data_IF_030233956049
#
_entry.id   IF_030233956049
#
_cell.length_a   1.000
_cell.length_b   1.000
_cell.length_c   1.000
_cell.angle_alpha   90.00
_cell.angle_beta   90.00
_cell.angle_gamma   90.00
#
_symmetry.space_group_name_H-M   'P 1'
#
loop_
_entity.id
_entity.type
_entity.pdbx_description
1 polymer ?
#
# COMPACT_ATOMS: atom_id res chain seq x y z
N UNK A 1 -16.96 -14.03 24.90
CA UNK A 1 -16.66 -13.55 23.52
C UNK A 1 -15.91 -12.36 23.56
N UNK A 2 -15.60 -11.19 24.44
CA UNK A 2 -14.32 -9.77 24.44
C UNK A 2 -13.63 -10.05 25.17
N UNK A 3 -13.24 -11.29 25.83
CA UNK A 3 -12.28 -11.59 26.16
C UNK A 3 -11.41 -12.08 25.63
N UNK A 4 -12.09 -13.66 24.38
CA UNK A 4 -11.44 -14.34 23.92
C UNK A 4 -11.01 -13.75 22.36
N UNK A 5 -11.27 -12.48 21.94
CA UNK A 5 -11.20 -11.37 21.07
C UNK A 5 -10.13 -10.77 21.87
N UNK A 6 -9.46 -10.21 23.02
CA UNK A 6 -8.33 -9.54 23.36
C UNK A 6 -7.14 -10.49 23.17
N UNK A 7 -7.50 -12.10 23.59
CA UNK A 7 -6.65 -12.69 23.62
C UNK A 7 -5.84 -12.90 21.87
N UNK A 8 -7.02 -12.83 21.24
CA UNK A 8 -6.58 -13.31 19.77
C UNK A 8 -6.13 -11.68 19.30
N UNK A 9 -5.76 -10.44 20.11
CA UNK A 9 -5.25 -9.17 19.06
C UNK A 9 -4.31 -8.68 20.46
N UNK A 10 -3.03 -9.94 20.65
CA UNK A 10 -2.02 -8.99 21.54
C UNK A 10 -0.43 -9.28 20.15
N UNK A 11 -0.03 -8.69 20.89
CA UNK A 11 1.85 -8.38 20.36
C UNK A 11 2.63 -9.53 20.42
N UNK A 12 2.50 -10.65 21.27
CA UNK A 12 2.66 -11.69 21.64
C UNK A 12 2.43 -12.68 20.25
N UNK A 13 1.05 -12.92 19.95
CA UNK A 13 0.18 -13.66 19.46
C UNK A 13 0.78 -13.06 17.84
N UNK A 14 0.80 -12.18 17.39
CA UNK A 14 1.18 -11.05 15.99
C UNK A 14 2.54 -11.91 15.75
N UNK A 15 3.46 -11.70 17.14
CA UNK A 15 4.66 -11.83 16.58
C UNK A 15 4.94 -13.40 16.47
N UNK A 16 4.41 -14.42 16.90
CA UNK A 16 4.45 -15.90 17.05
C UNK A 16 3.98 -16.06 15.70
N UNK A 17 2.70 -16.11 15.71
CA UNK A 17 2.07 -16.45 14.04
C UNK A 17 3.35 -15.98 12.96
N UNK A 18 2.61 -14.39 12.58
CA UNK A 18 3.15 -13.87 11.58
C UNK A 18 4.74 -13.71 11.14
N UNK A 19 5.28 -13.56 12.64
CA UNK A 19 7.16 -13.60 12.54
C UNK A 19 7.34 -14.90 12.41
N UNK A 20 6.37 -15.68 12.98
CA UNK A 20 7.03 -17.18 12.86
C UNK A 20 6.78 -17.58 11.65
N UNK A 21 5.84 -17.40 10.89
CA UNK A 21 5.77 -17.84 9.15
C UNK A 21 6.42 -17.05 8.57
N UNK A 22 6.90 -15.85 8.31
CA UNK A 22 8.10 -15.18 8.17
C UNK A 22 9.87 -15.50 8.03
N UNK A 23 9.66 -16.46 9.32
CA UNK A 23 10.78 -16.91 9.38
C UNK A 23 11.02 -18.06 8.59
N UNK A 24 9.58 -18.98 9.00
CA UNK A 24 9.53 -20.26 8.50
C UNK A 24 9.80 -20.59 7.27
N UNK A 25 9.19 -19.22 6.06
CA UNK A 25 9.64 -19.12 4.96
C UNK A 25 10.68 -18.62 4.35
N UNK A 26 11.39 -17.66 5.40
CA UNK A 26 13.67 -17.84 5.15
C UNK A 26 14.02 -18.74 5.26
N UNK A 27 13.65 -19.48 6.40
CA UNK A 27 14.59 -20.99 7.07
C UNK A 27 14.23 -21.91 5.11
N UNK A 28 13.47 -21.96 4.98
CA UNK A 28 12.87 -22.74 3.42
C UNK A 28 13.65 -22.17 2.26
N UNK A 29 13.67 -20.94 2.42
CA UNK A 29 14.49 -20.32 1.35
C UNK A 29 15.95 -19.62 1.83
N UNK A 30 16.58 -20.44 2.19
CA UNK A 30 17.84 -20.73 3.03
C UNK A 30 19.19 -20.57 1.89
N UNK A 31 18.62 -21.59 0.66
CA UNK A 31 19.68 -21.74 -0.19
C UNK A 31 19.54 -20.95 -1.36
N UNK A 32 19.04 -19.70 -1.18
CA UNK A 32 18.57 -18.75 -1.68
C UNK A 32 19.17 -17.63 -1.14
N UNK A 33 19.13 -17.38 -0.06
CA UNK A 33 19.09 -16.05 0.99
C UNK A 33 20.30 -16.34 1.50
N UNK A 34 20.75 -17.14 1.62
CA UNK A 34 21.92 -17.56 2.52
C UNK A 34 21.14 -18.28 4.25
N UNK A 35 22.47 -18.93 4.96
CA UNK A 35 22.24 -19.18 6.09
C UNK A 35 21.98 -18.51 7.28
N UNK A 36 22.99 -17.04 6.79
CA UNK A 36 23.07 -16.08 7.87
C UNK A 36 21.66 -15.29 8.84
N UNK A 37 21.06 -14.90 7.60
CA UNK A 37 19.51 -14.22 7.88
C UNK A 37 18.80 -14.74 8.47
N UNK A 38 18.64 -16.25 8.06
CA UNK A 38 17.38 -16.41 8.60
C UNK A 38 17.64 -17.54 10.19
N UNK A 39 18.96 -17.66 10.25
CA UNK A 39 19.63 -18.09 12.03
C UNK A 39 19.63 -16.73 12.72
N UNK A 40 20.44 -15.36 12.68
CA UNK A 40 20.25 -14.18 12.83
C UNK A 40 18.72 -13.64 13.15
N UNK A 41 17.98 -13.43 11.77
CA UNK A 41 16.19 -13.63 12.53
C UNK A 41 15.77 -14.47 13.53
N UNK A 42 16.16 -15.55 13.51
CA UNK A 42 16.07 -16.69 14.63
C UNK A 42 15.67 -16.40 16.16
N UNK A 43 17.59 -15.48 16.17
CA UNK A 43 17.45 -15.19 17.44
C UNK A 43 16.92 -14.16 17.82
N UNK A 44 17.05 -12.76 16.90
CA UNK A 44 16.37 -12.10 17.38
C UNK A 44 14.55 -11.82 18.05
N UNK A 45 13.99 -13.05 16.63
CA UNK A 45 12.60 -12.96 16.84
C UNK A 45 12.59 -14.21 18.36
N UNK A 46 13.13 -15.02 18.71
CA UNK A 46 13.06 -15.61 19.91
C UNK A 46 13.49 -14.60 21.58
N UNK A 47 14.46 -13.78 21.09
CA UNK A 47 14.48 -12.88 22.23
C UNK A 47 13.11 -11.89 22.17
N UNK A 48 13.11 -10.86 20.70
CA UNK A 48 11.69 -10.34 21.13
C UNK A 48 10.62 -11.55 21.80
N UNK A 49 10.16 -12.42 21.30
CA UNK A 49 9.29 -13.31 21.90
C UNK A 49 9.20 -13.40 23.51
N UNK A 50 10.42 -13.59 23.82
CA UNK A 50 11.02 -13.56 25.16
C UNK A 50 10.62 -12.46 25.98
N UNK A 51 11.29 -11.02 25.72
CA UNK A 51 10.80 -9.81 26.13
C UNK A 51 9.65 -9.47 25.91
N UNK A 52 8.37 -10.10 25.09
CA UNK A 52 7.28 -9.76 24.81
C UNK A 52 6.39 -10.18 26.04
N UNK A 53 6.94 -11.39 26.82
CA UNK A 53 5.92 -12.47 27.80
C UNK A 53 6.88 -12.06 29.17
N UNK A 54 8.28 -11.65 29.27
CA UNK A 54 9.06 -11.47 30.45
C UNK A 54 9.22 -10.23 30.82
N UNK A 55 9.16 -9.39 29.95
CA UNK A 55 9.92 -7.95 30.05
C UNK A 55 8.66 -7.05 29.99
N UNK A 56 8.00 -6.68 31.13
CA UNK A 56 6.87 -5.21 30.99
C UNK A 56 7.20 -3.95 30.57
N UNK A 57 6.63 -2.90 29.71
CA UNK A 57 6.91 -1.85 29.65
C UNK A 57 7.65 -1.30 29.24
N UNK A 58 9.15 -2.09 28.45
CA UNK A 58 10.35 -1.73 27.98
C UNK A 58 9.92 -1.84 26.42
N UNK A 59 9.03 -1.07 25.84
CA UNK A 59 8.55 -1.06 24.33
C UNK A 59 9.18 -0.34 23.42
N UNK A 60 10.37 0.62 23.91
CA UNK A 60 11.51 1.18 22.79
C UNK A 60 12.49 0.05 22.54
N UNK A 61 13.12 -0.90 23.48
CA UNK A 61 14.05 -2.28 22.93
C UNK A 61 13.17 -3.16 22.51
N UNK A 62 11.58 -3.16 22.67
CA UNK A 62 10.85 -4.24 21.88
C UNK A 62 10.26 -3.96 20.20
N UNK A 63 10.20 -2.43 20.48
CA UNK A 63 9.91 -1.67 18.82
C UNK A 63 11.74 -1.84 17.82
N UNK A 64 12.56 -1.39 18.88
CA UNK A 64 14.05 -1.69 18.22
C UNK A 64 14.24 -2.69 17.45
N UNK A 65 14.11 -4.23 18.47
CA UNK A 65 13.91 -5.13 17.90
C UNK A 65 13.48 -5.65 16.88
N UNK A 66 11.75 -5.22 16.82
CA UNK A 66 11.16 -5.42 15.84
C UNK A 66 11.83 -5.06 14.40
N UNK A 67 11.70 -3.82 15.01
CA UNK A 67 12.49 -3.12 13.54
C UNK A 67 14.56 -3.70 12.49
N UNK A 68 14.51 -4.47 13.67
CA UNK A 68 15.90 -4.82 13.30
C UNK A 68 15.32 -6.33 12.87
N UNK A 69 14.25 -7.53 13.30
CA UNK A 69 13.55 -8.35 12.75
C UNK A 69 13.39 -7.96 11.40
N UNK A 70 12.15 -6.84 11.04
CA UNK A 70 12.20 -6.33 9.86
C UNK A 70 13.31 -6.47 9.06
N UNK A 71 13.99 -5.62 9.64
CA UNK A 71 15.33 -5.36 8.25
C UNK A 71 16.08 -6.87 8.26
N UNK A 72 16.37 -7.95 8.68
CA UNK A 72 16.95 -9.12 8.61
C UNK A 72 16.13 -9.88 7.96
N UNK A 73 14.54 -10.02 8.00
CA UNK A 73 13.66 -11.23 7.56
C UNK A 73 13.16 -10.16 6.30
N UNK A 74 13.07 -8.95 5.79
CA UNK A 74 12.32 -8.32 5.10
C UNK A 74 13.18 -7.56 4.05
N UNK A 75 13.68 -6.68 4.88
CA UNK A 75 14.83 -6.08 4.12
C UNK A 75 16.29 -7.15 3.35
N UNK A 76 16.74 -7.22 4.53
CA UNK A 76 17.73 -8.13 3.98
C UNK A 76 17.54 -8.85 2.73
N UNK A 77 16.57 -10.29 2.79
CA UNK A 77 16.83 -10.95 1.45
C UNK A 77 16.52 -10.10 0.28
N UNK A 78 15.62 -8.62 0.38
CA UNK A 78 15.81 -7.57 -0.85
C UNK A 78 16.93 -7.15 -1.48
N UNK A 79 17.86 -7.09 -0.39
CA UNK A 79 19.11 -6.80 -0.65
C UNK A 79 19.82 -7.54 -1.28
N UNK A 80 19.74 -8.86 -0.40
CA UNK A 80 20.83 -9.96 -0.79
C UNK A 80 20.13 -10.41 -2.52
N UNK A 81 19.06 -10.28 -2.83
CA UNK A 81 18.42 -10.21 -4.29
C UNK A 81 18.96 -9.20 -5.25
N UNK A 82 18.85 -8.43 -4.49
CA UNK A 82 19.86 -7.03 -5.38
C UNK A 82 21.29 -7.42 -6.36
N UNK A 83 22.17 -7.84 -4.68
CA UNK A 83 23.28 -8.38 -4.99
C UNK A 83 23.79 -9.30 -5.88
N UNK A 84 22.60 -10.67 -5.70
CA UNK A 84 22.76 -11.29 -6.67
C UNK A 84 22.34 -11.22 -8.20
N UNK A 85 21.37 -10.48 -7.97
CA UNK A 85 20.88 -9.88 -9.44
C UNK A 85 22.32 -8.80 -10.10
N UNK A 86 23.23 -8.46 -9.32
CA UNK A 86 24.03 -7.62 -9.95
C UNK A 86 25.23 -8.83 -10.81
N UNK A 87 25.57 -9.53 -10.01
CA UNK A 87 26.22 -11.14 -10.38
C UNK A 87 25.78 -12.07 -11.42
N UNK A 88 24.51 -12.38 -11.67
CA UNK A 88 24.03 -12.97 -12.05
C UNK A 88 23.04 -13.22 -13.41
N UNK A 89 22.60 -11.49 -12.72
CA UNK A 89 21.58 -11.02 -14.18
C UNK A 89 19.93 -11.85 -13.59
N UNK A 90 19.05 -11.83 -14.05
CA UNK A 90 17.50 -11.87 -13.35
C UNK A 90 17.77 -13.48 -13.08
N UNK A 91 16.88 -13.20 -11.83
CA UNK A 91 16.67 -14.45 -10.89
C UNK A 91 15.07 -14.79 -10.30
N UNK A 92 14.53 -13.91 -9.73
CA UNK A 92 13.23 -13.91 -9.11
C UNK A 92 12.52 -12.87 -9.52
N UNK A 93 13.30 -11.49 -10.06
CA UNK A 93 12.30 -10.49 -10.71
C UNK A 93 11.01 -10.33 -11.47
N UNK A 94 10.08 -9.78 -10.97
CA UNK A 94 8.59 -9.33 -11.52
C UNK A 94 9.13 -8.89 -13.51
N UNK A 95 8.18 -8.96 -13.65
CA UNK A 95 8.18 -8.34 -14.91
C UNK A 95 7.92 -7.12 -14.61
N UNK A 96 6.73 -6.32 -13.79
CA UNK A 96 6.86 -4.99 -13.60
C UNK A 96 8.12 -4.33 -13.25
N UNK A 97 8.64 -4.82 -12.58
CA UNK A 97 10.06 -4.36 -11.59
C UNK A 97 10.65 -3.83 -12.74
N UNK A 98 11.24 -4.92 -14.14
CA UNK A 98 12.34 -5.02 -15.12
C UNK A 98 11.59 -3.93 -16.25
N UNK A 99 10.34 -3.97 -16.10
CA UNK A 99 9.54 -3.22 -17.28
C UNK A 99 9.58 -1.89 -16.67
N UNK A 100 9.43 -1.30 -15.25
CA UNK A 100 9.69 -0.02 -14.73
C UNK A 100 11.25 0.80 -14.99
N UNK A 101 12.43 -0.50 -14.67
CA UNK A 101 13.64 0.20 -14.49
C UNK A 101 13.99 0.14 -16.14
N UNK A 102 13.13 -0.40 -16.96
CA UNK A 102 13.43 0.19 -17.99
C UNK A 102 12.66 1.55 -19.20
N UNK A 103 11.17 1.72 -18.03
CA UNK A 103 10.85 2.81 -18.41
C UNK A 103 11.50 4.19 -17.74
N UNK A 104 12.71 4.42 -16.65
CA UNK A 104 13.35 4.98 -16.11
C UNK A 104 13.94 5.71 -17.25
N UNK A 105 14.58 4.08 -17.49
CA UNK A 105 16.04 5.02 -18.94
C UNK A 105 15.26 5.84 -20.25
N UNK A 106 14.26 5.09 -20.58
CA UNK A 106 13.46 5.97 -21.29
C UNK A 106 13.13 6.82 -20.93
N UNK A 107 12.55 7.39 -19.88
CA UNK A 107 12.44 8.67 -19.57
C UNK A 107 13.67 9.48 -19.71
N UNK A 108 14.11 9.03 -19.34
CA UNK A 108 15.95 9.70 -19.12
C UNK A 108 16.09 10.23 -19.87
N UNK A 109 15.68 9.11 -21.24
CA UNK A 109 16.26 9.64 -22.47
C UNK A 109 15.51 9.90 -23.59
N UNK A 110 14.54 11.01 -22.92
CA UNK A 110 13.31 11.48 -23.29
C UNK A 110 11.81 11.16 -24.45
N UNK A 111 12.46 9.28 -24.02
CA UNK A 111 11.22 8.17 -24.57
C UNK A 111 10.12 8.29 -23.97
N UNK A 112 8.87 7.68 -24.93
CA UNK A 112 7.72 7.15 -24.59
C UNK A 112 7.65 6.20 -23.47
N UNK A 113 7.20 5.81 -22.79
CA UNK A 113 7.34 4.88 -22.15
C UNK A 113 5.46 3.89 -22.35
N UNK A 114 4.07 4.81 -23.01
CA UNK A 114 3.02 4.43 -23.34
C UNK A 114 3.19 4.01 -25.09
N UNK A 115 2.36 2.74 -25.48
CA UNK A 115 2.49 2.60 -26.78
C UNK A 115 3.48 1.96 -27.45
N UNK A 116 4.19 1.39 -26.47
CA UNK A 116 5.24 1.28 -26.81
C UNK A 116 5.72 -0.55 -26.53
N UNK A 117 6.39 -1.13 -28.12
CA UNK A 117 6.66 -2.11 -27.72
C UNK A 117 8.61 -2.81 -26.82
N UNK A 118 7.93 -3.36 -25.86
CA UNK A 118 9.33 -3.37 -24.46
C UNK A 118 9.84 -5.11 -25.01
N UNK A 119 9.47 -5.60 -26.37
CA UNK A 119 9.92 -6.97 -26.83
C UNK A 119 12.13 -7.13 -26.48
N UNK A 120 12.49 -5.47 -26.98
CA UNK A 120 14.02 -5.30 -27.52
C UNK A 120 14.43 -5.03 -25.61
N UNK A 121 13.45 -5.05 -24.95
CA UNK A 121 13.94 -5.21 -23.27
C UNK A 121 14.35 -6.61 -22.55
N UNK A 122 14.93 -6.54 -21.06
CA UNK A 122 14.78 -7.46 -20.10
C UNK A 122 13.65 -8.15 -19.82
N UNK A 123 12.54 -7.56 -20.06
CA UNK A 123 11.24 -7.88 -19.98
C UNK A 123 10.89 -8.98 -20.51
N UNK A 124 11.57 -9.32 -21.91
CA UNK A 124 11.26 -10.13 -22.71
C UNK A 124 11.74 -11.97 -22.35
N UNK A 125 12.92 -11.45 -21.34
CA UNK A 125 13.32 -12.64 -20.87
C UNK A 125 12.66 -13.37 -19.78
N UNK A 126 11.88 -12.52 -19.06
CA UNK A 126 10.83 -13.08 -18.21
C UNK A 126 9.67 -14.04 -18.41
N UNK A 127 9.95 -15.46 -17.77
CA UNK A 127 8.82 -16.80 -18.40
C UNK A 127 7.16 -16.10 -18.30
N UNK A 128 6.39 -16.47 -19.28
CA UNK A 128 4.68 -16.02 -18.99
C UNK A 128 4.88 -17.57 -19.34
N UNK A 129 3.62 -18.13 -18.04
CA UNK A 129 3.01 -19.20 -18.65
C UNK A 129 1.46 -19.23 -18.22
N UNK A 130 0.83 -18.40 -17.79
CA UNK A 130 -0.75 -18.15 -17.95
C UNK A 130 -1.64 -17.84 -18.85
N UNK A 131 -0.98 -17.76 -20.31
CA UNK A 131 -1.39 -17.79 -21.77
C UNK A 131 0.06 -18.43 -22.46
N UNK A 132 -1.05 -18.70 -23.45
CA UNK A 132 -0.18 -19.30 -24.75
C UNK A 132 0.76 -17.94 -25.40
N UNK A 133 1.68 -18.30 -25.93
CA UNK A 133 2.43 -17.04 -26.21
C UNK A 133 3.19 -16.36 -25.47
N UNK A 134 4.29 -15.40 -26.00
CA UNK A 134 5.15 -13.72 -25.25
C UNK A 134 4.59 -13.79 -24.15
N UNK A 135 5.00 -12.97 -23.00
CA UNK A 135 4.93 -12.20 -21.85
C UNK A 135 3.71 -11.16 -22.24
N UNK A 136 2.36 -11.13 -21.94
CA UNK A 136 1.51 -9.95 -22.27
C UNK A 136 1.78 -8.45 -22.29
N UNK A 137 3.05 -8.54 -21.00
CA UNK A 137 3.25 -6.99 -20.31
C UNK A 137 4.33 -6.53 -21.64
N UNK A 138 4.76 -7.23 -22.80
CA UNK A 138 5.18 -7.00 -23.53
C UNK A 138 4.72 -5.95 -24.46
N UNK A 139 3.55 -5.56 -24.36
CA UNK A 139 2.60 -4.18 -25.10
C UNK A 139 2.07 -3.32 -24.61
N UNK A 140 2.08 -3.46 -23.02
CA UNK A 140 1.62 -2.43 -22.33
C UNK A 140 2.46 -1.87 -21.44
N UNK A 141 2.57 -0.84 -21.36
CA UNK A 141 3.30 -0.08 -19.94
C UNK A 141 1.90 0.32 -18.62
N UNK A 142 1.53 -1.09 -17.82
CA UNK A 142 0.57 -0.59 -16.75
C UNK A 142 0.13 0.56 -15.51
N UNK A 143 1.68 0.74 -15.52
CA UNK A 143 1.92 1.76 -14.29
C UNK A 143 1.70 2.84 -14.71
N UNK A 144 1.44 4.18 -13.43
CA UNK A 144 0.79 4.80 -13.53
C UNK A 144 2.92 5.62 -13.82
N UNK A 145 2.87 6.99 -13.59
CA UNK A 145 4.58 7.02 -14.06
C UNK A 145 4.92 7.76 -12.78
N UNK A 146 4.05 7.99 -11.66
CA UNK A 146 5.07 8.25 -10.97
C UNK A 146 6.03 7.29 -10.36
N UNK A 147 6.15 5.90 -10.44
CA UNK A 147 6.64 5.09 -9.92
C UNK A 147 7.83 4.86 -10.76
N UNK A 148 8.13 5.75 -11.91
CA UNK A 148 8.80 5.73 -13.03
C UNK A 148 10.05 6.96 -12.64
N UNK A 149 9.19 7.71 -12.48
CA UNK A 149 9.58 9.57 -11.58
C UNK A 149 10.28 9.13 -10.71
N UNK A 150 10.02 8.53 -9.68
CA UNK A 150 10.72 8.16 -8.69
C UNK A 150 12.14 7.29 -8.28
N UNK A 151 12.20 6.51 -9.46
CA UNK A 151 13.39 5.84 -9.97
C UNK A 151 14.56 6.25 -10.35
N UNK A 152 13.65 7.71 -11.19
CA UNK A 152 14.58 8.30 -11.86
C UNK A 152 16.22 8.71 -11.21
N UNK A 153 16.05 9.77 -9.60
CA UNK A 153 17.07 10.08 -8.64
C UNK A 153 18.33 8.95 -8.71
N UNK A 154 17.56 7.88 -7.92
CA UNK A 154 18.04 6.66 -7.62
C UNK A 154 18.97 6.11 -9.09
N UNK A 155 18.76 5.78 -10.24
CA UNK A 155 19.19 5.62 -11.57
C UNK A 155 20.29 6.58 -11.57
N UNK A 156 20.07 8.05 -11.37
CA UNK A 156 20.99 9.01 -11.79
C UNK A 156 21.90 8.61 -10.73
N UNK A 157 21.94 8.36 -9.33
CA UNK A 157 23.02 8.38 -8.05
C UNK A 157 23.60 7.18 -8.31
N UNK A 158 22.85 5.83 -8.78
CA UNK A 158 23.37 4.31 -8.94
C UNK A 158 24.74 4.70 -9.97
N UNK A 159 23.76 5.53 -11.19
CA UNK A 159 24.83 5.78 -12.28
C UNK A 159 26.42 6.44 -12.19
N UNK A 160 26.18 7.54 -11.57
CA UNK A 160 26.87 7.95 -11.40
C UNK A 160 28.18 7.41 -10.73
N UNK A 161 28.01 6.74 -9.94
CA UNK A 161 28.71 5.65 -8.55
C UNK A 161 29.02 4.37 -9.60
N UNK A 162 28.43 4.15 -10.39
CA UNK A 162 29.28 3.10 -11.49
C UNK A 162 28.51 1.57 -10.46
N UNK A 163 27.38 2.07 -10.11
CA UNK A 163 26.69 0.90 -8.97
C UNK A 163 25.49 0.09 -10.14
N UNK A 164 24.88 -0.86 -10.30
CA UNK A 164 24.01 -0.99 -11.20
C UNK A 164 22.37 -0.10 -10.42
N UNK A 165 21.61 -0.25 -10.93
CA UNK A 165 20.36 0.30 -10.92
C UNK A 165 19.29 -0.76 -10.39
N UNK A 166 18.40 -0.93 -9.00
CA UNK A 166 17.75 -1.90 -9.06
C UNK A 166 16.50 -1.15 -7.96
N UNK A 167 15.26 -1.38 -8.95
CA UNK A 167 14.01 -0.20 -8.26
C UNK A 167 13.37 -0.75 -6.90
N UNK A 168 14.29 -2.03 -6.03
CA UNK A 168 13.72 -2.17 -4.97
C UNK A 168 14.82 -1.09 -4.47
N UNK A 169 15.57 -0.54 -4.47
CA UNK A 169 16.18 0.62 -3.40
C UNK A 169 15.01 1.80 -3.40
N UNK A 170 14.48 1.88 -4.66
CA UNK A 170 12.98 2.69 -4.18
C UNK A 170 12.25 1.86 -3.46
N UNK A 171 11.53 1.08 -3.48
CA UNK A 171 10.60 -0.16 -2.64
C UNK A 171 11.12 0.33 -1.04
N UNK A 172 12.66 -0.22 -0.80
CA UNK A 172 13.38 -0.20 0.57
C UNK A 172 13.15 1.70 1.34
N UNK A 173 13.17 2.47 0.54
CA UNK A 173 12.41 3.77 0.75
C UNK A 173 11.29 3.65 1.76
N UNK A 174 10.17 3.11 0.67
CA UNK A 174 9.12 3.19 1.38
C UNK A 174 8.56 2.46 2.11
N UNK A 175 9.63 1.25 2.71
CA UNK A 175 9.73 0.35 3.83
C UNK A 175 9.66 1.07 4.86
N UNK A 176 11.00 2.29 4.58
CA UNK A 176 11.78 2.85 5.82
C UNK A 176 10.18 4.05 6.00
N UNK A 177 9.86 4.35 5.19
CA UNK A 177 8.86 5.84 5.38
C UNK A 177 7.56 4.87 6.10
N UNK A 178 7.31 4.08 5.52
CA UNK A 178 6.43 3.00 6.70
C UNK A 178 6.39 2.74 7.98
N UNK A 179 7.73 2.02 8.31
CA UNK A 179 7.94 1.89 9.49
C UNK A 179 7.94 3.29 10.10
N UNK A 180 8.59 4.27 10.18
CA UNK A 180 8.62 5.67 10.50
C UNK A 180 7.11 6.11 10.89
N UNK A 181 6.03 6.13 9.61
CA UNK A 181 5.08 6.74 9.51
C UNK A 181 4.07 5.89 10.90
N UNK A 182 4.24 4.59 10.74
CA UNK A 182 3.84 3.63 12.22
C UNK A 182 4.18 4.10 13.56
N UNK A 183 5.62 4.29 13.93
CA UNK A 183 6.52 4.63 14.55
C UNK A 183 5.82 5.59 15.29
N UNK A 184 5.37 6.76 14.37
CA UNK A 184 5.04 8.44 15.22
C UNK A 184 3.22 8.06 15.26
N UNK A 185 2.41 7.28 14.89
CA UNK A 185 1.07 6.93 14.87
C UNK A 185 0.52 7.36 16.52
N UNK A 186 -0.45 7.77 16.72
CA UNK A 186 -0.64 8.48 18.38
C UNK A 186 -1.80 7.31 19.05
N UNK A 187 -0.80 6.16 18.69
CA UNK A 187 -1.56 4.67 19.55
C UNK A 187 -0.45 4.03 20.63
N UNK A 188 -0.74 3.37 21.64
CA UNK A 188 -0.15 2.57 22.32
C UNK A 188 0.92 2.07 21.78
N UNK A 189 2.34 2.03 21.83
CA UNK A 189 3.40 0.88 21.79
C UNK A 189 2.89 -0.13 20.72
N UNK A 190 2.09 -1.00 21.70
CA UNK A 190 1.58 -2.40 21.62
C UNK A 190 1.31 -2.42 20.54
N UNK A 191 -0.06 -1.94 19.92
CA UNK A 191 -0.19 -1.45 18.68
C UNK A 191 0.37 -1.27 17.55
N UNK A 192 1.12 -0.21 17.71
CA UNK A 192 2.39 0.23 16.71
C UNK A 192 3.03 -0.85 16.01
N UNK A 193 3.61 -1.98 17.70
CA UNK A 193 4.05 -3.09 17.38
C UNK A 193 3.36 -3.93 16.33
N UNK A 194 2.06 -4.44 16.17
CA UNK A 194 1.29 -5.16 15.67
C UNK A 194 1.20 -4.63 14.63
N UNK A 195 0.67 -3.23 14.14
CA UNK A 195 0.61 -3.19 12.95
C UNK A 195 1.87 -3.30 11.98
N UNK A 196 3.17 -3.02 12.73
CA UNK A 196 4.39 -3.28 11.80
C UNK A 196 4.50 -4.60 11.55
N UNK A 197 4.02 -5.75 12.46
CA UNK A 197 4.31 -6.92 11.95
C UNK A 197 3.24 -7.37 10.67
N UNK A 198 1.72 -6.95 11.14
CA UNK A 198 1.00 -7.01 10.01
C UNK A 198 1.51 -7.04 8.24
N UNK A 199 2.16 -5.55 8.98
CA UNK A 199 2.62 -4.79 6.92
C UNK A 199 3.80 -5.13 6.83
N UNK A 200 4.84 -5.30 7.44
CA UNK A 200 6.05 -5.32 7.23
C UNK A 200 6.97 -6.92 7.56
N UNK A 201 6.07 -7.04 8.49
CA UNK A 201 6.90 -8.85 8.63
C UNK A 201 5.76 -10.14 8.27
N UNK A 202 5.37 -9.81 7.45
CA UNK A 202 4.33 -10.49 6.31
C UNK A 202 4.73 -11.10 5.68
N UNK A 203 4.85 -12.80 5.70
CA UNK A 203 5.29 -13.30 5.07
C UNK A 203 5.06 -13.04 2.86
N UNK A 204 3.82 -12.82 3.31
CA UNK A 204 2.62 -12.94 1.92
C UNK A 204 3.33 -10.96 1.53
N UNK A 205 3.66 -10.31 1.96
CA UNK A 205 4.05 -9.20 1.17
C UNK A 205 5.28 -9.14 1.43
N UNK A 206 5.94 -9.76 2.00
CA UNK A 206 7.87 -9.73 2.16
C UNK A 206 8.00 -10.78 0.60
N UNK A 207 6.82 -11.90 -0.15
CA UNK A 207 7.48 -12.38 -1.07
C UNK A 207 7.18 -11.63 -2.16
N UNK A 208 6.45 -10.71 -1.82
CA UNK A 208 6.32 -9.82 -3.20
C UNK A 208 7.12 -8.59 -3.39
N UNK A 209 7.75 -8.02 -2.53
CA UNK A 209 8.47 -7.40 -2.01
C UNK A 209 10.24 -7.56 -2.40
N UNK A 210 10.63 -9.12 -2.30
CA UNK A 210 11.80 -9.86 -2.68
C UNK A 210 11.55 -9.71 -4.19
N UNK A 211 10.58 -9.98 -5.07
CA UNK A 211 11.07 -10.02 -6.32
C UNK A 211 10.55 -8.55 -7.24
N UNK A 212 10.25 -7.05 -6.17
CA UNK A 212 10.00 -6.02 -7.11
C UNK A 212 8.39 -5.92 -6.90
N UNK A 213 7.37 -6.46 -7.01
CA UNK A 213 6.34 -5.84 -6.83
C UNK A 213 6.13 -4.36 -6.25
N UNK A 214 5.59 -3.72 -6.71
CA UNK A 214 5.10 -2.21 -6.24
C UNK A 214 4.64 -1.75 -5.32
N UNK A 215 3.63 -2.86 -4.42
CA UNK A 215 2.46 -2.69 -4.01
C UNK A 215 2.17 -1.79 -2.79
N UNK A 216 3.29 -2.17 -2.03
CA UNK A 216 3.51 -1.91 -0.37
C UNK A 216 3.79 -0.20 -1.19
N UNK A 217 4.25 0.06 -2.00
CA UNK A 217 4.22 1.92 -2.16
C UNK A 217 3.27 2.59 -1.61
N UNK A 218 2.03 2.17 -2.48
CA UNK A 218 1.24 2.67 -2.20
C UNK A 218 0.19 2.45 -1.02
N UNK A 219 0.40 1.59 -0.44
CA UNK A 219 -0.22 0.89 0.60
C UNK A 219 0.12 1.79 2.10
N UNK A 220 1.69 1.84 2.16
CA UNK A 220 2.90 2.90 3.15
C UNK A 220 1.53 3.90 2.61
N UNK A 221 1.74 4.57 1.96
CA UNK A 221 0.71 5.77 1.33
C UNK A 221 -0.11 6.14 2.11
N UNK A 222 -1.06 5.09 1.92
CA UNK A 222 -3.03 4.83 2.75
C UNK A 222 -2.47 5.71 3.74
N UNK A 223 -1.08 4.55 4.24
CA UNK A 223 -0.79 4.13 6.13
C UNK A 223 -0.86 5.44 6.93
N UNK A 224 0.11 6.12 5.66
CA UNK A 224 0.53 7.56 5.89
C UNK A 224 -0.05 8.72 6.44
N UNK A 225 -1.04 8.49 5.11
CA UNK A 225 -2.50 9.48 5.35
C UNK A 225 -3.10 9.55 6.55
N UNK A 226 -3.63 8.00 6.80
CA UNK A 226 -4.51 7.80 7.91
C UNK A 226 -3.47 8.47 9.39
N UNK A 227 -1.99 7.76 9.39
CA UNK A 227 -1.52 8.55 10.52
C UNK A 227 -1.43 10.18 10.58
N UNK A 228 -1.18 10.59 9.77
CA UNK A 228 -1.10 12.40 9.54
C UNK A 228 -2.68 12.26 10.05
N UNK A 229 -4.06 11.91 9.11
CA UNK A 229 -5.31 12.58 9.50
C UNK A 229 -5.55 11.94 11.69
N UNK A 230 -4.94 10.97 11.89
CA UNK A 230 -5.02 10.71 13.72
C UNK A 230 -4.11 11.99 13.96
N UNK A 231 -3.29 12.20 13.62
CA UNK A 231 -2.94 13.26 13.95
C UNK A 231 -2.99 14.73 13.55
N UNK A 232 -4.28 14.84 13.36
CA UNK A 232 -4.88 16.19 12.84
C UNK A 232 -4.61 17.04 11.52
N UNK A 233 -3.09 16.23 10.75
CA UNK A 233 -2.70 16.93 9.57
C UNK A 233 -3.12 16.68 8.89
N UNK A 234 -4.41 17.03 8.29
CA UNK A 234 -5.09 16.80 7.52
C UNK A 234 -4.78 17.44 6.15
N UNK A 235 -3.70 18.19 5.72
CA UNK A 235 -3.10 18.76 4.69
C UNK A 235 -2.82 17.65 4.33
N UNK A 236 -1.25 17.23 5.24
CA UNK A 236 -0.65 16.12 4.83
C UNK A 236 -1.38 15.09 4.76
N UNK A 237 -2.09 14.46 5.42
CA UNK A 237 -3.01 13.52 5.03
C UNK A 237 -3.77 13.61 3.69
N UNK A 238 -4.20 14.46 2.75
CA UNK A 238 -4.52 14.52 1.42
C UNK A 238 -2.97 14.04 0.65
N UNK A 239 -2.28 15.20 0.87
CA UNK A 239 -1.07 14.61 -0.29
C UNK A 239 -0.51 13.23 0.53
N UNK A 240 -0.09 12.70 0.99
CA UNK A 240 0.10 11.45 1.34
C UNK A 240 -1.13 10.28 0.67
N UNK A 241 -2.34 10.33 0.90
CA UNK A 241 -3.16 10.05 -0.38
C UNK A 241 -3.22 10.27 -1.72
N UNK A 242 -3.03 11.59 -2.00
CA UNK A 242 -2.76 11.87 -3.07
C UNK A 242 -1.58 11.17 -3.68
N UNK A 243 -0.14 11.14 -3.07
CA UNK A 243 0.83 10.46 -3.82
C UNK A 243 0.68 8.92 -4.14
N UNK A 244 -0.19 8.42 -3.07
CA UNK A 244 -0.75 6.98 -3.28
C UNK A 244 -1.60 6.55 -3.98
N UNK A 245 -2.38 7.99 -4.69
CA UNK A 245 -3.23 7.71 -6.00
C UNK A 245 -2.13 7.71 -7.26
N UNK A 246 -1.39 8.45 -7.33
CA UNK A 246 -0.41 8.69 -7.97
C UNK A 246 0.35 7.20 -8.32
N UNK A 247 0.76 6.53 -7.50
CA UNK A 247 1.20 5.16 -7.76
C UNK A 247 0.60 4.37 -8.12
N UNK A 248 -0.85 4.08 -7.57
CA UNK A 248 -1.76 2.97 -8.18
C UNK A 248 -3.13 3.47 -8.08
N UNK A 249 -4.10 2.91 -8.91
CA UNK A 249 -5.52 3.53 -9.07
C UNK A 249 -6.01 2.97 -7.69
N UNK A 250 -5.86 2.02 -7.38
CA UNK A 250 -6.86 1.59 -6.00
C UNK A 250 -6.63 1.95 -5.03
N UNK A 251 -5.62 3.27 -4.69
CA UNK A 251 -6.15 4.22 -3.52
C UNK A 251 -7.28 5.51 -3.32
N UNK A 252 -7.65 5.28 -4.91
CA UNK A 252 -8.89 5.81 -5.06
C UNK A 252 -10.13 5.86 -3.70
N UNK A 253 -10.62 4.11 -3.75
CA UNK A 253 -11.29 3.67 -3.04
C UNK A 253 -11.05 3.96 -1.55
N UNK A 254 -9.82 4.78 -0.93
CA UNK A 254 -9.95 5.09 0.28
C UNK A 254 -10.09 6.79 0.50
N UNK A 255 -10.49 7.26 -0.89
CA UNK A 255 -10.54 8.89 -0.55
C UNK A 255 -11.99 9.03 -0.03
N UNK A 256 -13.36 8.14 -0.38
CA UNK A 256 -14.50 8.85 0.09
C UNK A 256 -14.24 8.70 1.67
N UNK A 257 -13.21 7.88 2.78
CA UNK A 257 -13.02 7.69 3.98
C UNK A 257 -12.64 8.93 4.11
N UNK A 258 -11.33 9.51 3.68
CA UNK A 258 -10.71 10.84 3.97
C UNK A 258 -11.94 12.00 3.67
N UNK A 259 -12.95 11.93 2.88
CA UNK A 259 -13.79 12.82 2.36
C UNK A 259 -14.85 12.98 3.36
N UNK A 260 -14.89 11.52 4.09
CA UNK A 260 -15.85 11.60 5.36
C UNK A 260 -15.44 11.80 6.14
N UNK A 261 -14.60 12.02 6.56
CA UNK A 261 -13.33 12.58 7.91
C UNK A 261 -13.10 14.02 7.72
N UNK A 262 -13.00 14.74 6.43
CA UNK A 262 -13.04 16.05 6.23
C UNK A 262 -14.58 16.16 6.86
N UNK A 263 -15.24 15.65 6.23
CA UNK A 263 -17.23 15.90 6.39
C UNK A 263 -17.19 16.01 7.73
N UNK A 264 -16.97 15.31 8.60
CA UNK A 264 -17.17 15.11 10.18
C UNK A 264 -16.21 16.69 10.55
N UNK A 265 -15.20 16.30 10.29
CA UNK A 265 -14.54 17.82 10.97
C UNK A 265 -15.01 19.13 10.39
N UNK A 266 -15.63 19.22 9.01
CA UNK A 266 -15.92 20.78 8.62
C UNK A 266 -17.55 21.11 10.13
N UNK A 267 -18.39 19.87 10.12
CA UNK A 267 -19.44 20.05 11.25
C UNK A 267 -19.44 19.87 12.45
N UNK A 268 -18.33 19.80 12.98
CA UNK A 268 -17.73 19.79 14.41
C UNK A 268 -18.84 21.03 14.93
N UNK A 269 -19.06 20.82 16.21
CA UNK A 269 -19.04 22.27 17.08
C UNK A 269 -18.11 22.59 17.12
N UNK A 270 -17.71 24.26 17.57
CA UNK A 270 -16.59 24.87 17.58
C UNK A 270 -16.80 25.44 19.12
N UNK A 271 -15.94 25.51 19.99
CA UNK A 271 -16.25 25.95 21.60
C UNK A 271 -15.97 27.14 21.75
N UNK A 272 -17.76 27.90 21.64
CA UNK A 272 -17.85 29.14 22.44
C UNK A 272 -16.37 30.35 22.41
N UNK A 273 -16.60 30.72 20.76
CA UNK A 273 -16.53 32.36 20.65
C UNK A 273 -17.53 33.36 20.19
N UNK A 274 -18.22 34.06 20.51
CA UNK A 274 -19.09 34.99 20.20
C UNK A 274 -19.02 34.98 18.60
N UNK A 275 -19.73 34.48 17.82
CA UNK A 275 -20.63 35.36 16.39
C UNK A 275 -18.97 35.57 15.70
N UNK A 276 -18.46 34.94 14.75
CA UNK A 276 -17.57 35.38 13.83
C UNK A 276 -18.13 33.99 12.80
N UNK A 277 -19.35 33.85 12.27
CA UNK A 277 -20.06 33.14 11.28
C UNK A 277 -19.34 33.23 9.93
N UNK A 278 -18.75 34.14 9.89
CA UNK A 278 -18.08 34.69 8.49
C UNK A 278 -16.79 33.75 8.57
N UNK A 279 -15.78 33.88 9.51
CA UNK A 279 -14.30 33.48 9.69
C UNK A 279 -14.42 32.03 9.67
N UNK A 280 -15.45 31.40 10.44
CA UNK A 280 -15.60 29.82 10.20
C UNK A 280 -15.97 29.37 8.92
N UNK A 281 -16.68 29.85 8.28
CA UNK A 281 -16.79 29.17 6.74
C UNK A 281 -15.88 28.98 6.23
N UNK A 282 -15.31 30.71 6.06
CA UNK A 282 -13.99 30.80 5.24
C UNK A 282 -12.53 29.90 5.80
N UNK A 283 -12.06 29.40 6.74
CA UNK A 283 -11.44 28.70 7.13
C UNK A 283 -11.42 27.53 7.21
N UNK A 284 -12.70 26.79 7.15
CA UNK A 284 -13.20 25.93 6.73
C UNK A 284 -12.71 25.33 5.44
N UNK A 285 -13.77 26.14 4.71
CA UNK A 285 -13.55 26.08 3.03
C UNK A 285 -12.13 26.14 1.97
N UNK A 286 -11.33 27.02 2.97
CA UNK A 286 -9.65 27.11 2.56
C UNK A 286 -9.08 25.44 2.84
N UNK A 287 -9.34 24.73 4.29
CA UNK A 287 -8.77 23.52 4.64
C UNK A 287 -9.15 22.41 3.56
N UNK A 288 -10.51 22.37 2.83
CA UNK A 288 -11.13 21.82 2.02
C UNK A 288 -10.70 21.66 0.62
N UNK A 289 -10.58 23.20 0.47
CA UNK A 289 -10.18 23.14 -1.01
C UNK A 289 -8.39 22.91 -1.30
N UNK A 290 -7.54 23.41 -0.03
CA UNK A 290 -6.09 22.66 0.13
C UNK A 290 -5.98 21.29 -0.36
N UNK A 291 -6.42 20.88 0.77
CA UNK A 291 -6.91 19.23 0.91
C UNK A 291 -7.14 18.60 -0.37
N UNK A 292 -8.01 19.29 -0.42
CA UNK A 292 -8.75 18.57 -2.23
C UNK A 292 -7.35 18.67 -3.64
N UNK A 293 -6.76 20.40 -3.17
CA UNK A 293 -5.67 20.46 -4.49
C UNK A 293 -4.57 19.51 -4.01
N UNK A 294 -4.13 19.54 -2.70
CA UNK A 294 -3.35 18.16 -1.99
C UNK A 294 -3.20 16.80 -2.57
N UNK A 295 -4.90 16.44 -2.69
CA UNK A 295 -5.06 14.79 -3.04
C UNK A 295 -4.88 14.80 -4.57
N UNK A 296 -5.56 15.89 -5.35
CA UNK A 296 -5.46 15.72 -6.79
C UNK A 296 -3.60 15.83 -7.05
N UNK A 297 -3.12 17.21 -7.06
CA UNK A 297 -2.05 17.55 -7.13
C UNK A 297 -0.67 16.72 -7.46
N UNK A 298 -0.41 15.43 -6.86
CA UNK A 298 0.63 14.43 -7.59
C UNK A 298 0.17 13.85 -8.12
N UNK A 299 -1.08 13.16 -8.73
CA UNK A 299 -1.68 13.34 -9.81
C UNK A 299 -1.67 13.70 -11.05
N UNK A 300 -2.07 14.73 -11.02
CA UNK A 300 -1.90 15.69 -11.63
C UNK A 300 -0.52 16.22 -12.40
N UNK A 301 0.50 16.69 -11.53
CA UNK A 301 2.14 16.83 -11.94
C UNK A 301 2.76 15.20 -12.40
N UNK A 302 2.11 14.44 -12.03
CA UNK A 302 2.73 12.89 -12.22
C UNK A 302 2.57 12.46 -13.81
N UNK A 303 0.86 12.33 -13.80
CA UNK A 303 0.47 11.88 -14.97
C UNK A 303 -0.11 12.66 -16.05
N UNK A 304 -0.39 14.22 -15.74
CA UNK A 304 -1.02 14.69 -17.02
C UNK A 304 0.64 14.93 -17.92
N UNK A 305 1.71 15.46 -17.68
CA UNK A 305 2.53 14.81 -18.92
C UNK A 305 2.79 13.80 -19.47
N UNK A 306 2.70 12.89 -19.49
CA UNK A 306 2.34 11.83 -20.25
C UNK A 306 1.09 11.71 -20.71
N UNK A 307 0.21 12.34 -20.32
CA UNK A 307 -1.17 12.17 -21.08
C UNK A 307 -1.31 13.01 -21.71
N UNK A 308 -0.52 13.90 -21.95
CA UNK A 308 -0.43 14.97 -22.97
C UNK A 308 0.04 14.71 -24.37
N UNK A 309 1.58 13.47 -23.88
CA UNK A 309 2.32 13.33 -25.16
C UNK A 309 1.06 12.30 -26.37
N UNK A 310 0.26 11.56 -25.40
CA UNK A 310 -0.35 10.68 -26.17
C UNK A 310 -1.27 9.96 -25.30
N UNK A 311 -2.37 10.92 -25.26
CA UNK A 311 -3.70 10.43 -24.50
C UNK A 311 -4.03 8.67 -24.54
N UNK A 312 -4.34 8.58 -26.03
CA UNK A 312 -4.67 7.15 -26.78
C UNK A 312 -3.92 6.24 -26.39
N UNK A 313 -2.63 6.31 -26.34
CA UNK A 313 -1.71 5.06 -26.08
C UNK A 313 -1.91 5.15 -23.66
N UNK A 314 -1.70 6.30 -23.05
CA UNK A 314 -1.60 6.21 -22.02
C UNK A 314 -3.27 5.77 -21.55
N UNK A 315 -4.56 5.96 -21.86
CA UNK A 315 -5.39 5.16 -21.74
C UNK A 315 -5.38 3.50 -22.03
N UNK A 316 -4.98 3.11 -23.55
CA UNK A 316 -5.35 2.44 -23.54
C UNK A 316 -4.26 1.10 -22.94
N UNK A 317 -2.94 1.44 -22.35
CA UNK A 317 -2.05 0.70 -21.80
C UNK A 317 -2.43 0.76 -20.08
N UNK A 318 -3.10 1.63 -19.45
CA UNK A 318 -3.34 1.82 -18.35
C UNK A 318 -4.42 1.45 -18.13
N UNK A 319 -5.67 1.78 -18.66
CA UNK A 319 -7.30 1.18 -18.60
C UNK A 319 -7.65 0.15 -19.39
N UNK A 320 -7.51 0.34 -20.87
CA UNK A 320 -8.10 -0.66 -21.40
C UNK A 320 -7.64 -2.03 -21.45
N UNK A 321 -6.10 -2.01 -21.69
CA UNK A 321 -5.74 -3.17 -21.19
C UNK A 321 -5.78 -4.24 -20.07
N UNK A 322 -5.78 -3.54 -18.72
CA UNK A 322 -6.64 -3.88 -17.26
C UNK A 322 -7.74 -4.49 -17.11
N UNK A 323 -8.65 -3.44 -18.13
CA UNK A 323 -10.36 -3.99 -17.94
C UNK A 323 -10.99 -4.85 -18.86
N UNK A 324 -9.99 -4.94 -19.54
CA UNK A 324 -10.63 -5.97 -21.18
C UNK A 324 -11.26 -5.14 -22.24
N UNK A 325 -10.64 -3.73 -22.46
CA UNK A 325 -11.20 -3.32 -23.62
C UNK A 325 -10.61 -3.36 -24.82
N UNK A 326 -9.67 -3.96 -24.80
CA UNK A 326 -8.72 -4.23 -26.13
C UNK A 326 -8.67 -5.67 -26.66
N UNK A 327 -7.89 -5.97 -27.47
CA UNK A 327 -7.93 -7.21 -28.15
C UNK A 327 -6.65 -8.05 -27.26
N UNK A 328 -5.36 -7.92 -26.94
CA UNK A 328 -4.48 -8.07 -26.44
C UNK A 328 -4.54 -8.17 -25.11
N UNK A 329 -6.23 -7.94 -24.29
CA UNK A 329 -6.08 -7.27 -22.79
C UNK A 329 -5.74 -8.13 -21.89
N UNK A 330 -5.26 -7.43 -20.97
CA UNK A 330 -4.69 -8.89 -19.57
C UNK A 330 -5.65 -9.79 -19.63
N UNK A 331 -4.88 -10.95 -19.46
CA UNK A 331 -6.23 -12.42 -19.52
C UNK A 331 -6.77 -12.44 -17.99
N UNK A 332 -8.15 -12.82 -18.33
CA UNK A 332 -9.23 -12.60 -17.07
C UNK A 332 -8.27 -14.01 -16.36
N UNK A 333 -7.73 -14.00 -14.90
CA UNK A 333 -7.23 -15.08 -13.75
C UNK A 333 -7.20 -14.49 -12.53
N UNK A 334 -6.31 -15.51 -11.87
CA UNK A 334 -6.32 -14.72 -10.58
C UNK A 334 -6.91 -15.87 -9.62
N UNK A 335 -7.42 -15.33 -8.25
CA UNK A 335 -8.00 -16.16 -7.21
C UNK A 335 -9.43 -15.42 -7.28
N UNK A 336 -10.18 -14.08 -7.77
CA UNK A 336 -11.18 -13.78 -8.14
C UNK A 336 -12.68 -14.61 -8.77
N UNK A 337 -13.21 -13.83 -9.01
CA UNK A 337 -14.77 -13.89 -9.37
C UNK A 337 -14.73 -14.07 -10.72
N UNK A 338 -13.57 -13.48 -11.59
CA UNK A 338 -13.47 -13.65 -12.69
C UNK A 338 -12.82 -15.50 -12.76
N UNK A 339 -11.67 -16.05 -11.86
CA UNK A 339 -11.72 -17.57 -12.13
C UNK A 339 -12.53 -18.29 -11.89
N UNK A 340 -13.60 -17.86 -11.02
CA UNK A 340 -14.68 -18.38 -10.84
C UNK A 340 -15.46 -18.67 -11.94
N UNK A 341 -16.10 -17.82 -12.26
CA UNK A 341 -16.54 -17.60 -13.71
C UNK A 341 -15.68 -18.85 -14.98
N UNK A 342 -14.69 -18.75 -14.97
CA UNK A 342 -13.99 -19.59 -16.12
C UNK A 342 -13.89 -20.97 -15.44
N UNK A 343 -13.70 -21.22 -14.49
CA UNK A 343 -13.85 -23.04 -13.83
C UNK A 343 -15.00 -23.46 -13.90
N UNK A 344 -16.63 -22.58 -13.81
CA UNK A 344 -17.81 -22.93 -14.11
C UNK A 344 -18.16 -22.77 -15.29
N UNK A 345 -17.54 -22.45 -16.58
CA UNK A 345 -17.64 -22.28 -17.73
C UNK A 345 -18.48 -21.48 -17.91
N UNK A 346 -18.92 -20.60 -17.32
CA UNK A 346 -19.43 -19.53 -17.73
C UNK A 346 -18.82 -18.29 -18.77
N UNK A 347 -17.39 -18.10 -18.36
CA UNK A 347 -16.34 -17.76 -19.23
C UNK A 347 -15.53 -19.06 -19.98
N UNK A 348 -15.85 -18.81 -21.30
CA UNK A 348 -15.04 -20.22 -21.93
C UNK A 348 -13.49 -20.02 -22.11
N UNK A 349 -13.08 -18.77 -22.42
CA UNK A 349 -11.95 -18.52 -22.46
C UNK A 349 -11.18 -17.34 -21.69
N UNK A 350 -9.60 -17.58 -21.06
CA UNK A 350 -9.34 -16.35 -20.22
C UNK A 350 -9.34 -14.95 -20.89
N UNK A 351 -9.40 -14.94 -22.19
CA UNK A 351 -9.39 -13.75 -23.44
C UNK A 351 -10.82 -13.41 -23.30
N UNK A 352 -11.93 -13.93 -23.00
CA UNK A 352 -12.77 -13.49 -23.22
C UNK A 352 -13.03 -12.40 -22.67
N UNK A 353 -14.55 -11.45 -23.39
CA UNK A 353 -14.85 -10.31 -22.83
C UNK A 353 -16.04 -10.39 -21.93
N UNK A 354 -16.17 -9.75 -20.92
CA UNK A 354 -16.75 -10.11 -19.39
C UNK A 354 -17.06 -8.15 -18.83
N UNK A 355 -18.16 -8.29 -18.55
CA UNK A 355 -18.80 -6.87 -17.94
C UNK A 355 -18.55 -6.76 -16.65
N UNK A 356 -17.24 -7.19 -16.03
CA UNK A 356 -16.82 -7.29 -14.52
C UNK A 356 -17.21 -5.61 -13.77
N UNK A 357 -16.84 -4.59 -14.77
CA UNK A 357 -16.87 -3.25 -14.08
C UNK A 357 -18.83 -3.05 -13.60
N UNK A 358 -19.88 -3.62 -13.99
CA UNK A 358 -20.59 -3.51 -13.50
C UNK A 358 -21.20 -4.39 -11.81
N UNK A 359 -20.24 -5.52 -12.00
CA UNK A 359 -20.29 -5.96 -10.46
C UNK A 359 -19.63 -5.79 -9.78
N UNK A 360 -18.29 -5.02 -10.40
CA UNK A 360 -17.39 -4.45 -9.62
C UNK A 360 -18.07 -3.04 -8.63
N UNK A 361 -19.03 -2.39 -9.65
CA UNK A 361 -19.13 -1.14 -9.16
C UNK A 361 -20.29 -1.76 -8.47
N UNK A 362 -21.18 -2.30 -8.23
CA UNK A 362 -22.17 -2.55 -7.27
C UNK A 362 -21.54 -3.44 -5.86
N UNK A 363 -20.79 -3.90 -5.87
CA UNK A 363 -20.26 -4.53 -4.99
C UNK A 363 -19.44 -3.79 -4.30
N UNK A 364 -18.62 -3.08 -4.83
CA UNK A 364 -17.96 -1.58 -4.42
C UNK A 364 -19.18 -0.65 -3.82
N UNK A 365 -19.86 -0.17 -4.37
CA UNK A 365 -21.06 0.84 -3.58
C UNK A 365 -21.58 0.02 -2.38
N UNK A 366 -21.90 -1.30 -2.47
CA UNK A 366 -22.89 -1.62 -1.25
C UNK A 366 -22.13 -1.72 0.17
N UNK A 367 -21.07 -2.12 -0.48
CA UNK A 367 -20.06 -2.28 1.01
C UNK A 367 -19.07 -0.70 1.45
N UNK A 368 -19.08 0.09 0.39
CA UNK A 368 -18.75 1.26 0.66
C UNK A 368 -19.70 2.05 0.91
N UNK A 369 -21.24 2.02 1.24
CA UNK A 369 -22.27 2.52 1.52
C UNK A 369 -22.55 2.29 3.04
N UNK A 370 -22.48 0.66 3.67
CA UNK A 370 -22.30 -0.12 4.81
C UNK A 370 -21.43 0.60 5.73
N UNK A 371 -20.06 0.36 5.18
CA UNK A 371 -18.47 1.15 5.62
C UNK A 371 -18.77 2.56 6.30
N UNK A 372 -19.15 3.43 5.16
CA UNK A 372 -19.23 4.92 5.39
C UNK A 372 -19.92 5.27 6.17
N UNK A 373 -21.53 4.37 6.48
CA UNK A 373 -22.44 4.78 7.83
C UNK A 373 -21.82 4.11 8.75
N UNK A 374 -21.37 2.68 8.62
CA UNK A 374 -20.76 2.54 10.04
C UNK A 374 -19.12 3.55 10.66
N UNK A 375 -17.94 4.35 9.61
CA UNK A 375 -17.67 5.54 10.05
C UNK A 375 -18.28 6.42 10.16
N UNK A 376 -19.05 6.78 9.88
CA UNK A 376 -19.79 8.46 10.10
C UNK A 376 -20.77 8.29 11.66
N UNK A 377 -21.02 6.78 12.04
CA UNK A 377 -21.46 6.86 13.47
C UNK A 377 -20.03 6.90 14.46
N UNK A 378 -18.99 6.45 14.19
CA UNK A 378 -17.69 6.38 15.16
C UNK A 378 -16.68 6.58 13.62
N UNK A 379 -15.94 7.73 13.90
CA UNK A 379 -14.84 7.80 12.98
C UNK A 379 -13.74 7.28 13.59
N UNK A 380 -13.45 6.21 13.97
CA UNK A 380 -11.98 5.57 14.08
C UNK A 380 -11.06 5.31 13.28
N UNK A 381 -9.97 5.27 13.21
CA UNK A 381 -8.89 4.68 12.27
C UNK A 381 -8.76 3.45 12.14
N UNK A 382 -9.27 2.41 13.01
CA UNK A 382 -9.76 0.89 12.77
C UNK A 382 -10.98 0.80 11.44
N UNK A 383 -12.08 1.73 11.88
CA UNK A 383 -13.36 1.70 10.70
C UNK A 383 -13.08 2.63 9.18
N UNK A 384 -12.05 3.43 9.27
CA UNK A 384 -11.51 3.85 8.82
C UNK A 384 -10.37 2.60 7.87
N UNK A 385 -9.81 1.99 7.99
CA UNK A 385 -8.63 0.71 7.76
C UNK A 385 -9.43 -0.36 6.87
N UNK A 386 -10.82 -0.91 8.02
CA UNK A 386 -11.72 -1.40 8.02
C UNK A 386 -12.35 -1.26 6.58
N UNK A 387 -13.41 -0.36 6.25
CA UNK A 387 -13.98 0.35 5.12
C UNK A 387 -13.10 0.08 4.01
N UNK A 388 -11.94 0.83 3.92
CA UNK A 388 -10.93 0.64 2.70
C UNK A 388 -10.40 -0.52 2.12
N UNK A 389 -10.29 -1.44 3.22
CA UNK A 389 -9.55 -2.85 2.86
C UNK A 389 -10.99 -3.57 2.23
N UNK A 390 -12.06 -3.53 2.88
CA UNK A 390 -13.50 -3.98 2.73
C UNK A 390 -13.80 -3.76 1.11
N UNK A 391 -13.91 -2.46 0.82
CA UNK A 391 -13.98 -1.89 -0.40
C UNK A 391 -12.96 -2.24 -1.22
N UNK A 392 -11.90 -2.31 -0.84
CA UNK A 392 -10.70 -2.70 -1.79
C UNK A 392 -10.57 -4.06 -2.35
N UNK A 393 -11.03 -5.22 -1.27
CA UNK A 393 -11.52 -6.42 -1.66
C UNK A 393 -12.76 -6.64 -2.70
N UNK A 394 -13.99 -6.11 -2.46
CA UNK A 394 -15.20 -6.16 -3.03
C UNK A 394 -14.54 -5.50 -4.59
N UNK A 395 -13.66 -4.30 -5.01
CA UNK A 395 -13.24 -3.98 -6.18
C UNK A 395 -12.27 -5.13 -6.98
N UNK A 396 -11.68 -5.45 -6.11
CA UNK A 396 -10.38 -6.93 -6.37
C UNK A 396 -10.69 -7.66 -6.75
N UNK A 397 -11.83 -8.54 -6.05
CA UNK A 397 -12.86 -9.34 -6.44
C UNK A 397 -13.46 -9.82 -7.21
N UNK A 398 -14.00 -9.05 -7.69
CA UNK A 398 -14.91 -8.41 -8.96
C UNK A 398 -14.05 -8.25 -10.12
N UNK A 399 -12.87 -7.83 -10.20
CA UNK A 399 -12.10 -7.28 -11.22
C UNK A 399 -11.68 -8.71 -12.11
N UNK A 400 -11.64 -8.12 -13.56
CA UNK A 400 -11.01 -8.81 -14.35
C UNK A 400 -10.11 -9.93 -14.20
N UNK A 401 -9.01 -9.68 -13.09
CA UNK A 401 -8.00 -10.06 -12.63
C UNK A 401 -7.68 -9.75 -11.08
N UNK A 402 -7.22 -10.84 -10.29
CA UNK A 402 -7.63 -10.82 -9.12
C UNK A 402 -6.02 -11.53 -8.15
N UNK A 403 -5.05 -10.85 -8.47
CA UNK A 403 -3.59 -11.50 -7.98
C UNK A 403 -3.44 -11.54 -6.83
N UNK A 404 -2.67 -12.82 -6.71
CA UNK A 404 -2.20 -13.38 -5.31
C UNK A 404 -1.54 -11.93 -4.48
N UNK A 405 -0.78 -10.96 -4.65
CA UNK A 405 -0.28 -9.67 -4.56
C UNK A 405 -1.79 -9.15 -3.84
N UNK A 406 -2.51 -9.02 -4.55
CA UNK A 406 -3.59 -8.28 -3.76
C UNK A 406 -4.10 -8.79 -2.91
N UNK A 407 -4.16 -10.49 -2.70
CA UNK A 407 -5.00 -11.16 -1.33
C UNK A 407 -3.91 -10.67 -0.64
N UNK A 408 -2.99 -10.74 -0.32
CA UNK A 408 -1.77 -10.29 0.57
C UNK A 408 -1.79 -8.80 1.18
N UNK A 409 -2.21 -8.11 0.75
CA UNK A 409 -2.23 -6.71 0.84
C UNK A 409 -3.51 -6.57 1.39
N UNK A 410 -4.96 -6.82 0.76
CA UNK A 410 -5.82 -7.18 1.53
C UNK A 410 -5.88 -7.58 3.01
N UNK A 411 -5.24 -8.93 3.12
CA UNK A 411 -4.85 -9.58 4.25
C UNK A 411 -4.10 -8.84 5.16
N UNK A 412 -2.97 -8.49 4.81
CA UNK A 412 -2.00 -7.35 5.66
C UNK A 412 -3.13 -6.39 5.76
N UNK A 413 -3.82 -5.59 5.63
CA UNK A 413 -4.45 -4.15 5.97
C UNK A 413 -5.86 -4.78 6.49
N UNK A 414 -6.64 -6.21 6.48
CA UNK A 414 -7.66 -6.39 7.77
C UNK A 414 -6.48 -6.93 9.36
N UNK A 415 -5.54 -7.15 8.82
CA UNK A 415 -4.95 -7.77 10.05
C UNK A 415 -4.59 -6.29 10.73
N UNK A 416 -4.19 -5.24 10.53
CA UNK A 416 -4.33 -3.85 11.01
C UNK A 416 -5.40 -3.12 11.39
N UNK A 417 -6.62 -3.71 10.91
CA UNK A 417 -7.57 -3.17 11.94
C UNK A 417 -8.21 -3.13 13.37
N UNK A 418 -7.70 -4.42 14.13
CA UNK A 418 -7.95 -4.28 15.56
C UNK A 418 -6.46 -3.73 15.69
N UNK A 419 -5.89 -3.02 15.62
CA UNK A 419 -4.84 -2.50 16.28
C UNK A 419 -4.98 -1.00 15.71
N UNK A 420 -5.24 -0.75 15.01
CA UNK A 420 -5.56 0.81 14.85
C UNK A 420 -6.57 1.29 15.60
N UNK A 421 -7.96 -0.13 15.70
CA UNK A 421 -8.89 0.02 16.46
C UNK A 421 -10.12 1.51 17.01
N UNK A 422 -9.66 1.72 17.97
CA UNK A 422 -10.39 3.20 18.41
C UNK A 422 -9.63 3.84 18.90
N UNK A 423 -9.00 4.36 17.76
CA UNK A 423 -7.33 5.97 17.53
C UNK A 423 -8.33 6.68 16.69
N UNK A 424 -9.09 7.76 17.45
CA UNK A 424 -9.83 8.68 16.95
C UNK A 424 -9.35 9.07 15.21
N UNK A 425 -9.80 8.94 14.19
CA UNK A 425 -9.27 9.72 12.76
C UNK A 425 -9.32 10.91 12.67
N UNK A 426 -10.66 11.30 13.98
CA UNK A 426 -11.05 12.84 13.99
C UNK A 426 -10.97 12.86 15.32
N UNK A 427 -9.83 14.53 14.97
CA UNK A 427 -9.28 14.64 16.99
C UNK A 427 -10.81 14.64 17.78
N UNK A 428 -10.55 14.32 19.05
CA UNK A 428 -11.76 14.69 20.11
C UNK A 428 -11.61 16.23 20.51
N UNK A 429 -10.39 16.73 20.97
CA UNK A 429 -10.14 18.15 21.02
C UNK A 429 -10.93 18.93 19.45
N UNK A 430 -11.08 18.58 18.51
CA UNK A 430 -12.15 19.50 17.46
C UNK A 430 -13.43 18.77 17.77
N UNK A 431 -13.72 17.85 18.29
CA UNK A 431 -15.23 17.28 18.42
C UNK A 431 -15.44 17.76 19.92
N UNK A 432 -14.94 18.07 20.94
CA UNK A 432 -15.42 18.18 22.53
C UNK A 432 -14.71 19.44 22.59
N UNK A 433 -15.28 20.59 21.80
CA UNK A 433 -14.27 21.82 21.57
C UNK A 433 -13.44 22.18 23.43
N UNK A 434 -12.40 22.82 23.37
CA UNK A 434 -11.69 22.70 24.50
C UNK A 434 -12.31 22.89 25.38
N UNK A 435 -12.80 22.38 26.43
CA UNK A 435 -13.10 22.19 27.56
C UNK A 435 -12.39 21.12 29.08
N UNK A 436 -11.12 22.38 29.23
CA UNK A 436 -10.18 21.57 29.75
C UNK A 436 -9.21 22.91 29.85
N UNK A 437 -8.99 23.85 31.03
CA UNK A 437 -8.01 24.24 31.28
C UNK A 437 -7.75 25.60 31.18
N UNK A 438 -8.12 26.30 32.30
CA UNK A 438 -7.93 27.99 33.17
C UNK A 438 -8.97 27.44 34.15
N UNK A 439 -8.62 26.68 35.03
CA UNK A 439 -8.61 26.49 36.42
C UNK A 439 -7.84 26.19 37.46
N UNK A 440 -6.83 26.78 37.67
CA UNK A 440 -5.65 27.25 38.58
C UNK A 440 -5.11 28.92 39.08
N UNK A 441 -6.03 29.26 39.77
CA UNK A 441 -5.86 30.56 40.01
C UNK A 441 -6.97 30.24 42.20
N UNK A 442 -5.69 29.30 43.00
CA UNK A 442 -5.81 29.90 44.27
C UNK A 442 -4.95 29.32 44.67
#
# INVERSE_FOLDING_TARGET
MRAALSKMTSPTLYLAVIGGLQLGLLWLLRERFGIWLPLAGTVVFAGLLLALVRVPGRWGVKLLGLFLLVALTTAGPMVESMVTRSQVGLTIEHDGLVQTEAAVDRVIAGQRIYGVDWSNTQVARIPWTTTAGPNPALRHFVYDPLPVLLGIPFRLVTGAAGLPFDYRIVLLLFLALGVAGVAVLPAPPSRRFMITVALYLNPLISTYLWTGRNDIAFVVMVVLSLVCLTRGRVRYASLALGIALALKPFAVLAVPFLALALWKRWNAPTPTLPQRGREKVGRGREIWVLSGALLVMPALVTILPFFLVDAAAFWRDTVLYTSGGVADAYPIGGDGFGAFLLATGIIHRNTDSFPFWILQLLATAVVLWFNGRAFLRRPTAGRWMAGFAAVLLAFTFFARFFNDNYVAVILALILTVPAFGDVPAVSRDELQGHAAGSSVAA
#
